data_IF_003220983573
#
_entry.id   IF_003220983573
#
_cell.length_a   1.000
_cell.length_b   1.000
_cell.length_c   1.000
_cell.angle_alpha   90.00
_cell.angle_beta   90.00
_cell.angle_gamma   90.00
#
_symmetry.space_group_name_H-M   'P 1'
#
loop_
_entity.id
_entity.type
_entity.pdbx_description
1 polymer ?
#
# COMPACT_ATOMS: atom_id res chain seq x y z
N UNK A 1 5.70 19.78 25.32
CA UNK A 1 5.99 18.09 24.57
C UNK A 1 5.38 18.31 23.11
N UNK A 2 6.51 18.93 21.81
CA UNK A 2 6.08 19.23 21.06
C UNK A 2 6.11 17.66 20.11
N UNK A 3 4.83 17.61 19.80
CA UNK A 3 4.75 16.16 19.18
C UNK A 3 4.82 17.11 17.51
N UNK A 4 5.53 16.68 16.85
CA UNK A 4 5.44 16.78 15.80
C UNK A 4 4.89 16.13 14.76
N UNK A 5 3.78 16.72 13.60
CA UNK A 5 2.66 16.25 13.04
C UNK A 5 3.67 15.15 11.81
N UNK A 6 4.86 14.47 12.68
CA UNK A 6 5.54 13.53 11.17
C UNK A 6 5.08 12.21 11.89
N UNK A 7 4.69 11.99 13.30
CA UNK A 7 5.24 10.53 13.43
C UNK A 7 4.03 9.72 13.31
N UNK A 8 2.93 9.78 12.46
CA UNK A 8 2.03 9.25 11.47
C UNK A 8 2.42 8.95 10.14
N UNK A 9 3.05 9.67 9.36
CA UNK A 9 4.17 9.09 8.23
C UNK A 9 5.07 8.09 8.27
N UNK A 10 5.53 7.95 9.22
CA UNK A 10 7.08 7.00 9.53
C UNK A 10 6.46 5.81 9.60
N UNK A 11 5.74 5.44 9.98
CA UNK A 11 5.34 4.00 9.95
C UNK A 11 5.21 3.41 8.99
N UNK A 12 4.41 4.09 7.45
CA UNK A 12 3.95 3.66 6.81
C UNK A 12 5.06 3.68 5.60
N UNK A 13 5.89 4.69 6.10
CA UNK A 13 7.15 4.92 5.11
C UNK A 13 8.01 3.09 5.16
N UNK A 14 8.45 3.44 6.56
CA UNK A 14 9.16 2.10 7.25
C UNK A 14 8.55 1.14 6.71
N UNK A 15 7.52 0.87 6.77
CA UNK A 15 6.67 -0.38 5.60
C UNK A 15 6.95 -0.77 4.50
N UNK A 16 6.72 0.74 3.59
CA UNK A 16 7.14 0.83 2.24
C UNK A 16 8.69 0.47 1.88
N UNK A 17 9.49 0.88 2.77
CA UNK A 17 10.95 1.13 2.51
C UNK A 17 11.36 -0.76 2.95
N UNK A 18 10.40 -1.57 3.76
CA UNK A 18 10.50 -2.93 4.19
C UNK A 18 10.52 -3.44 3.25
N UNK A 19 9.55 -3.37 2.14
CA UNK A 19 8.91 -3.73 1.02
C UNK A 19 9.56 -4.00 -0.11
N UNK A 20 9.87 -2.71 -0.38
CA UNK A 20 11.87 -2.55 -1.72
C UNK A 20 12.43 -3.04 -1.35
N UNK A 21 13.26 -2.72 0.07
CA UNK A 21 14.22 -3.80 0.36
C UNK A 21 14.19 -5.10 0.03
N UNK A 22 12.77 -6.07 0.35
CA UNK A 22 12.89 -7.30 0.68
C UNK A 22 13.70 -7.90 -1.09
N UNK A 23 14.51 -9.20 -0.82
CA UNK A 23 14.47 -9.57 -1.53
C UNK A 23 14.48 -10.88 -2.62
N UNK A 24 13.47 -11.25 -1.87
CA UNK A 24 12.57 -12.39 -1.88
C UNK A 24 11.27 -12.05 -2.95
N UNK A 25 10.79 -13.32 -3.60
CA UNK A 25 9.09 -12.48 -4.39
C UNK A 25 8.43 -12.23 -3.01
N UNK A 26 7.13 -11.67 -3.52
CA UNK A 26 6.27 -11.39 -2.32
C UNK A 26 5.14 -11.85 -3.03
N UNK A 27 4.28 -12.81 -2.25
CA UNK A 27 3.37 -13.11 -2.34
C UNK A 27 2.16 -12.40 -2.21
N UNK A 28 1.11 -12.35 -1.86
CA UNK A 28 -0.12 -11.65 -1.33
C UNK A 28 -1.70 -12.44 -2.14
N UNK A 29 -2.32 -12.57 -0.94
CA UNK A 29 -3.58 -13.24 -1.24
C UNK A 29 -4.72 -11.98 -0.19
N UNK A 30 -5.49 -11.79 -1.22
CA UNK A 30 -6.13 -10.70 -0.42
C UNK A 30 -7.66 -11.14 -0.95
N UNK A 31 -8.70 -10.92 0.46
CA UNK A 31 -9.71 -11.05 0.14
C UNK A 31 -10.77 -9.49 1.18
N UNK A 32 -11.83 -9.80 0.42
CA UNK A 32 -12.73 -8.75 0.96
C UNK A 32 -11.97 -7.36 -0.39
N UNK A 33 -12.18 -6.31 0.79
CA UNK A 33 -11.80 -4.60 0.15
C UNK A 33 -10.27 -4.17 0.66
N UNK A 34 -9.89 -3.71 -0.23
CA UNK A 34 -8.48 -3.14 -0.01
C UNK A 34 -8.51 -1.55 -0.19
N UNK A 35 -8.78 -0.58 0.43
CA UNK A 35 -8.82 0.88 0.37
C UNK A 35 -7.41 1.57 0.66
N UNK A 36 -7.34 2.74 -0.09
CA UNK A 36 -6.28 3.53 0.09
C UNK A 36 -4.61 2.82 0.84
N UNK A 37 -4.21 2.52 1.52
CA UNK A 37 -2.84 2.51 1.95
C UNK A 37 -2.90 0.83 1.59
N UNK A 38 -3.66 0.18 2.16
CA UNK A 38 -3.72 -0.99 1.96
C UNK A 38 -3.61 -1.79 0.54
N UNK A 39 -4.68 -0.69 -0.40
CA UNK A 39 -4.48 -0.74 -2.00
C UNK A 39 -2.91 -0.65 -2.39
N UNK A 40 -2.36 0.51 -1.97
CA UNK A 40 -0.93 0.65 -2.35
C UNK A 40 0.17 -0.79 -1.89
N UNK A 41 0.08 -0.82 -0.57
CA UNK A 41 1.24 -1.61 -0.48
C UNK A 41 0.73 -3.16 -1.18
N UNK A 42 -0.49 -3.26 -1.82
CA UNK A 42 -0.76 -4.61 -2.95
C UNK A 42 0.02 -5.12 -4.08
N UNK A 43 0.37 -3.05 -4.12
CA UNK A 43 1.21 -2.78 -5.63
C UNK A 43 2.69 -3.07 -5.43
N UNK A 44 3.11 -3.50 -4.35
CA UNK A 44 4.59 -4.03 -3.98
C UNK A 44 4.75 -5.01 -4.14
N UNK A 45 3.91 -6.03 -4.01
CA UNK A 45 3.97 -7.69 -4.46
C UNK A 45 4.17 -8.06 -5.49
N UNK A 46 5.20 -9.04 -5.79
CA UNK A 46 5.25 -9.68 -7.35
C UNK A 46 3.80 -10.39 -7.98
N UNK A 47 3.64 -11.39 -7.19
CA UNK A 47 2.23 -12.12 -7.29
C UNK A 47 1.44 -11.25 -6.00
N UNK A 48 -0.23 -11.19 -6.75
CA UNK A 48 -1.44 -11.08 -5.68
C UNK A 48 -2.71 -11.73 -6.22
N UNK A 49 -3.07 -12.61 -5.19
CA UNK A 49 -3.93 -13.59 -5.25
C UNK A 49 -5.71 -12.86 -4.64
N UNK A 50 -6.63 -12.80 -5.55
CA UNK A 50 -7.33 -11.96 -5.02
C UNK A 50 -8.45 -13.25 -4.84
N UNK A 51 -9.48 -12.62 -4.63
CA UNK A 51 -10.87 -13.44 -4.08
C UNK A 51 -12.30 -13.00 -5.45
N UNK A 52 -12.71 -13.65 -5.59
CA UNK A 52 -13.83 -13.37 -6.66
C UNK A 52 -14.70 -12.20 -6.21
N UNK A 53 -14.82 -11.90 -5.12
CA UNK A 53 -15.22 -10.64 -4.67
C UNK A 53 -14.48 -9.78 -4.31
N UNK A 54 -13.10 -9.93 -4.48
CA UNK A 54 -12.44 -8.45 -4.37
C UNK A 54 -12.57 -7.36 -4.61
N UNK A 55 -12.60 -6.23 -3.86
CA UNK A 55 -12.88 -4.87 -4.19
C UNK A 55 -11.69 -3.94 -4.04
N UNK A 56 -10.95 -2.96 -4.91
CA UNK A 56 -10.02 -2.05 -5.13
C UNK A 56 -10.74 -0.96 -4.85
N UNK A 57 -10.57 0.00 -4.14
CA UNK A 57 -10.81 0.98 -3.94
C UNK A 57 -9.88 2.49 -3.65
N UNK A 58 -9.92 3.30 -4.47
CA UNK A 58 -8.85 4.82 -4.04
C UNK A 58 -9.69 6.03 -3.69
N UNK A 59 -9.89 6.00 -2.61
CA UNK A 59 -11.00 6.70 -2.24
C UNK A 59 -10.39 8.77 -2.80
N UNK A 60 -9.07 9.06 -2.70
CA UNK A 60 -8.43 9.78 -3.07
C UNK A 60 -8.27 10.47 -4.81
N UNK A 61 -8.42 9.43 -5.71
CA UNK A 61 -8.33 9.66 -6.75
C UNK A 61 -9.65 10.15 -6.82
N UNK A 62 -11.11 9.93 -6.27
CA UNK A 62 -12.24 11.18 -6.33
C UNK A 62 -12.43 12.69 -6.21
N UNK A 63 -11.17 12.82 -5.69
CA UNK A 63 -10.68 14.24 -4.96
C UNK A 63 -9.38 14.57 -5.95
N UNK A 64 -9.24 14.44 -7.20
CA UNK A 64 -8.27 14.41 -8.07
C UNK A 64 -6.75 14.25 -7.36
N UNK A 65 -6.35 13.28 -6.08
CA UNK A 65 -5.11 13.21 -5.21
C UNK A 65 -4.82 11.85 -6.07
N UNK A 66 -3.89 12.01 -6.29
CA UNK A 66 -2.82 11.03 -6.79
C UNK A 66 -2.04 10.42 -5.53
N UNK A 67 -1.81 8.70 -5.14
CA UNK A 67 -1.34 8.29 -4.04
C UNK A 67 -0.14 8.35 -4.67
N UNK A 68 1.09 8.08 -3.53
CA UNK A 68 2.80 8.57 -3.72
C UNK A 68 2.23 6.49 -4.29
N UNK A 69 2.52 6.81 -5.63
CA UNK A 69 2.90 5.40 -6.12
C UNK A 69 4.56 4.99 -6.33
N UNK A 70 4.65 4.47 -5.23
CA UNK A 70 5.88 3.60 -5.89
C UNK A 70 5.51 2.14 -6.10
N UNK A 71 5.80 1.76 -7.77
CA UNK A 71 6.13 0.59 -8.17
C UNK A 71 7.65 -0.41 -8.08
N UNK A 72 7.60 -0.99 -7.89
CA UNK A 72 8.89 -2.05 -8.08
C UNK A 72 8.52 -2.39 -9.14
N UNK A 73 9.42 -2.20 -10.38
CA UNK A 73 9.44 -2.65 -11.42
C UNK A 73 10.98 -3.71 -11.64
#
# INVERSE_FOLDING_TARGET
MSGNGNDYEKPFEDCIDALMNFKKPLIACAEGMAVGGGATILLHFDYVFLSDNFRLKYPFTELGLFQRLVARF
#
